data_IF_322440696378
#
_entry.id   IF_322440696378
#
_cell.length_a   1.000
_cell.length_b   1.000
_cell.length_c   1.000
_cell.angle_alpha   90.00
_cell.angle_beta   90.00
_cell.angle_gamma   90.00
#
_symmetry.space_group_name_H-M   'P 1'
#
loop_
_entity.id
_entity.type
_entity.pdbx_description
1 polymer ?
#
# COMPACT_ATOMS: atom_id res chain seq x y z
N UNK A 1 -66.31 49.34 -31.26
CA UNK A 1 -64.99 49.03 -31.63
C UNK A 1 -63.98 48.62 -30.51
N UNK A 2 -63.58 47.71 -30.38
CA UNK A 2 -62.97 47.49 -29.14
C UNK A 2 -62.01 45.67 -29.85
N UNK A 3 -60.60 46.28 -30.24
CA UNK A 3 -59.58 45.12 -30.48
C UNK A 3 -58.96 44.22 -29.33
N UNK A 4 -59.33 43.07 -29.08
CA UNK A 4 -58.39 42.05 -28.51
C UNK A 4 -56.89 41.81 -28.84
N UNK A 5 -55.92 41.68 -28.62
CA UNK A 5 -54.35 41.67 -28.46
C UNK A 5 -54.52 40.50 -27.66
N UNK A 6 -54.65 39.34 -28.63
CA UNK A 6 -54.12 37.93 -27.91
C UNK A 6 -52.34 38.08 -27.54
N UNK A 7 -52.09 37.65 -26.57
CA UNK A 7 -50.51 37.58 -26.52
C UNK A 7 -50.25 35.86 -26.09
N UNK A 8 -49.67 35.67 -27.29
CA UNK A 8 -48.77 34.37 -27.40
C UNK A 8 -47.66 34.38 -26.45
N UNK A 9 -47.81 33.22 -25.35
CA UNK A 9 -46.53 32.75 -24.38
C UNK A 9 -45.54 32.09 -25.15
N UNK A 10 -44.34 32.03 -25.72
CA UNK A 10 -43.77 31.40 -26.28
C UNK A 10 -43.33 30.58 -25.13
N UNK A 11 -43.25 28.99 -24.79
CA UNK A 11 -42.76 28.56 -24.13
C UNK A 11 -41.13 28.44 -24.71
N UNK A 12 -40.63 28.71 -23.28
CA UNK A 12 -39.19 28.56 -23.84
C UNK A 12 -38.97 26.94 -23.18
N UNK A 13 -38.65 26.18 -23.35
CA UNK A 13 -37.95 25.07 -22.71
C UNK A 13 -36.76 24.85 -22.68
N UNK A 14 -36.04 24.84 -21.37
CA UNK A 14 -35.20 24.54 -20.51
C UNK A 14 -34.83 23.51 -21.20
N UNK A 15 -33.51 22.92 -21.90
CA UNK A 15 -32.57 21.68 -22.17
C UNK A 15 -31.75 21.89 -20.92
N UNK A 16 -32.18 20.45 -19.53
CA UNK A 16 -30.90 20.16 -18.87
C UNK A 16 -30.14 19.11 -19.42
N UNK A 17 -29.35 19.20 -19.80
CA UNK A 17 -27.94 18.29 -20.02
C UNK A 17 -27.57 16.97 -19.06
N UNK A 18 -28.48 16.19 -19.33
CA UNK A 18 -28.06 14.98 -18.14
C UNK A 18 -26.68 14.59 -19.37
N UNK A 19 -25.45 14.58 -18.44
CA UNK A 19 -24.51 14.30 -18.43
C UNK A 19 -24.03 13.46 -17.02
N UNK A 20 -25.10 12.06 -17.02
CA UNK A 20 -24.40 11.00 -16.69
C UNK A 20 -23.05 10.65 -17.39
N UNK A 21 -22.06 11.35 -16.65
CA UNK A 21 -20.95 10.41 -17.36
C UNK A 21 -21.10 9.12 -16.39
N UNK A 22 -21.04 7.93 -17.09
CA UNK A 22 -20.79 6.72 -16.83
C UNK A 22 -19.09 6.81 -16.19
N UNK A 23 -19.26 6.40 -14.60
CA UNK A 23 -17.80 6.51 -14.12
C UNK A 23 -17.43 4.68 -14.72
N UNK A 24 -16.62 4.59 -15.53
CA UNK A 24 -15.97 3.38 -15.20
C UNK A 24 -15.41 2.83 -14.21
N UNK A 25 -16.06 1.91 -13.59
CA UNK A 25 -15.49 1.26 -12.84
C UNK A 25 -13.82 1.18 -12.86
N UNK A 26 -13.28 1.30 -11.93
CA UNK A 26 -11.61 1.18 -12.10
C UNK A 26 -11.73 -0.56 -11.36
N UNK A 27 -10.74 -1.24 -11.65
CA UNK A 27 -10.09 -2.69 -11.01
C UNK A 27 -9.91 -2.43 -9.58
N UNK A 28 -9.77 -1.79 -9.02
CA UNK A 28 -9.42 -1.19 -7.24
C UNK A 28 -10.74 -0.88 -6.99
N UNK A 29 -11.66 -0.45 -7.67
CA UNK A 29 -12.91 0.16 -7.33
C UNK A 29 -13.66 -1.25 -7.23
N UNK A 30 -13.58 -2.24 -8.31
CA UNK A 30 -14.17 -3.64 -8.22
C UNK A 30 -13.53 -4.71 -6.85
N UNK A 31 -12.42 -4.55 -6.76
CA UNK A 31 -12.00 -5.00 -5.27
C UNK A 31 -12.21 -4.25 -4.05
N UNK A 32 -12.13 -3.17 -4.13
CA UNK A 32 -12.84 -2.95 -2.66
C UNK A 32 -13.87 -3.16 -2.38
N UNK A 33 -15.12 -3.18 -3.96
CA UNK A 33 -16.52 -3.76 -3.48
C UNK A 33 -16.89 -4.96 -3.36
N UNK A 34 -15.87 -6.41 -3.29
CA UNK A 34 -15.80 -7.44 -3.11
C UNK A 34 -15.26 -7.36 -1.37
N UNK A 35 -14.17 -6.55 -0.90
CA UNK A 35 -13.77 -7.09 0.19
C UNK A 35 -14.85 -5.93 1.36
N UNK A 36 -14.97 -4.62 0.71
CA UNK A 36 -16.60 -4.30 1.75
C UNK A 36 -17.83 -4.99 1.84
N UNK A 37 -17.75 -5.63 0.91
CA UNK A 37 -19.07 -6.72 1.11
C UNK A 37 -18.89 -8.05 1.77
N UNK A 38 -17.30 -8.76 1.72
CA UNK A 38 -17.15 -9.45 3.13
C UNK A 38 -17.24 -9.02 4.53
N UNK A 39 -16.80 -8.01 4.45
CA UNK A 39 -16.31 -6.94 5.78
C UNK A 39 -17.75 -6.75 6.40
N UNK A 40 -19.11 -6.59 5.67
CA UNK A 40 -20.22 -6.13 6.14
C UNK A 40 -21.34 -7.60 5.98
N UNK A 41 -20.44 -8.93 6.17
CA UNK A 41 -20.86 -10.16 6.56
C UNK A 41 -20.35 -10.79 7.41
N UNK A 42 -19.38 -10.19 8.07
CA UNK A 42 -18.53 -10.77 9.24
C UNK A 42 -19.07 -10.05 10.36
N UNK A 43 -19.75 -11.29 11.39
CA UNK A 43 -20.56 -11.36 12.46
C UNK A 43 -19.34 -11.19 13.55
N UNK A 44 -18.28 -11.41 13.20
CA UNK A 44 -17.23 -11.34 14.45
C UNK A 44 -16.80 -10.16 15.35
N UNK A 45 -17.19 -10.31 16.88
CA UNK A 45 -17.37 -9.20 17.77
C UNK A 45 -15.99 -8.61 17.55
N UNK A 46 -15.90 -7.32 17.73
CA UNK A 46 -14.23 -6.56 17.29
C UNK A 46 -13.79 -6.59 18.84
N UNK A 47 -14.51 -6.78 20.21
CA UNK A 47 -14.27 -6.55 21.05
C UNK A 47 -13.26 -8.31 20.88
N UNK A 48 -14.23 -9.35 21.04
CA UNK A 48 -13.41 -11.23 20.75
C UNK A 48 -11.99 -11.05 20.05
N UNK A 49 -11.98 -9.94 19.34
CA UNK A 49 -10.90 -9.99 18.37
C UNK A 49 -9.82 -8.94 18.84
N UNK A 50 -9.73 -8.42 19.62
CA UNK A 50 -9.10 -7.37 20.45
C UNK A 50 -8.37 -8.51 21.48
N UNK A 51 -9.79 -9.02 22.62
CA UNK A 51 -8.94 -9.97 23.30
C UNK A 51 -7.79 -11.47 22.40
N UNK A 52 -8.48 -11.76 21.80
CA UNK A 52 -7.66 -12.83 20.99
C UNK A 52 -5.95 -11.96 21.04
N UNK A 53 -5.95 -10.47 20.34
CA UNK A 53 -4.88 -10.10 19.91
C UNK A 53 -3.98 -9.94 21.41
N UNK A 54 -4.68 -9.51 22.28
CA UNK A 54 -4.10 -9.36 23.80
C UNK A 54 -3.16 -10.51 24.33
N UNK A 55 -3.59 -11.51 23.46
CA UNK A 55 -2.79 -12.59 24.13
C UNK A 55 -1.10 -13.10 23.12
N UNK A 56 -1.08 -12.07 21.97
CA UNK A 56 -0.36 -12.44 21.08
C UNK A 56 1.11 -11.87 21.91
N UNK A 57 2.66 -12.51 21.57
CA UNK A 57 3.71 -11.87 21.19
C UNK A 57 3.72 -10.57 20.52
N UNK A 58 4.89 -9.54 21.48
CA UNK A 58 4.79 -8.34 20.51
C UNK A 58 5.28 -8.30 18.91
N UNK A 59 5.15 -7.07 18.33
CA UNK A 59 5.63 -7.32 16.79
C UNK A 59 6.81 -7.04 17.12
N UNK A 60 7.20 -7.00 15.64
CA UNK A 60 8.65 -6.82 15.61
C UNK A 60 8.64 -5.14 14.82
N UNK A 61 9.38 -4.52 15.34
CA UNK A 61 9.74 -2.96 15.05
C UNK A 61 9.93 -2.84 13.58
N UNK A 62 8.87 -2.64 12.64
CA UNK A 62 8.71 -2.64 11.03
C UNK A 62 9.23 -1.20 11.04
N UNK A 63 8.80 -0.56 10.91
CA UNK A 63 9.12 1.41 10.95
C UNK A 63 10.32 1.81 11.19
N UNK A 64 10.96 0.90 12.84
CA UNK A 64 12.10 1.19 12.69
C UNK A 64 13.46 0.42 11.81
N UNK A 65 13.10 -0.83 11.14
CA UNK A 65 14.10 -1.85 10.34
C UNK A 65 13.97 -0.83 9.10
N UNK A 66 13.14 -0.21 8.94
CA UNK A 66 13.05 1.21 7.56
C UNK A 66 14.13 2.55 7.94
N UNK A 67 13.81 2.73 8.94
CA UNK A 67 15.08 3.56 9.31
C UNK A 67 16.90 3.13 9.06
N UNK A 68 17.54 4.59 8.76
CA UNK A 68 19.11 4.46 8.81
C UNK A 68 19.46 5.52 7.52
N UNK A 69 20.78 5.13 7.69
CA UNK A 69 21.60 6.05 6.40
C UNK A 69 21.58 5.47 5.55
N UNK A 70 21.36 4.01 4.81
CA UNK A 70 21.60 3.69 3.80
C UNK A 70 19.82 2.87 3.60
N UNK A 71 19.32 2.89 2.06
CA UNK A 71 18.76 2.53 1.49
C UNK A 71 17.72 1.24 2.29
N UNK A 72 16.89 0.90 2.43
CA UNK A 72 16.08 -0.29 3.06
C UNK A 72 15.52 -0.86 1.82
N UNK A 73 15.37 -2.09 2.04
CA UNK A 73 14.47 -3.39 0.95
C UNK A 73 13.21 -3.94 1.66
N UNK A 74 12.06 -3.18 1.54
CA UNK A 74 10.89 -4.45 1.51
C UNK A 74 10.87 -5.29 0.59
N UNK A 75 11.35 -6.61 0.60
CA UNK A 75 11.14 -7.55 -0.35
C UNK A 75 9.79 -8.15 -0.21
N UNK A 76 9.17 -8.11 -1.35
CA UNK A 76 7.95 -8.83 -1.52
C UNK A 76 7.39 -9.90 -2.24
N UNK A 77 6.43 -11.06 -1.27
CA UNK A 77 6.16 -12.55 -1.91
C UNK A 77 4.94 -12.27 -2.30
N UNK A 78 4.81 -12.32 -3.50
CA UNK A 78 3.79 -12.37 -4.51
C UNK A 78 3.97 -13.16 -5.65
N UNK A 79 3.00 -14.21 -5.74
CA UNK A 79 2.61 -15.36 -7.27
C UNK A 79 1.96 -15.19 -8.29
N UNK A 80 0.77 -13.45 -8.31
CA UNK A 80 0.45 -13.36 -9.36
C UNK A 80 -0.16 -11.36 -8.84
N UNK A 81 -0.12 -10.57 -10.18
CA UNK A 81 -0.34 -9.34 -10.38
C UNK A 81 -1.40 -9.66 -11.19
N UNK A 82 -2.23 -8.55 -10.55
CA UNK A 82 -3.42 -7.33 -12.33
C UNK A 82 -2.65 -7.38 -13.52
N UNK A 83 -1.82 -6.41 -13.31
CA UNK A 83 -0.96 -6.06 -14.66
C UNK A 83 0.08 -7.19 -15.23
N UNK A 84 0.42 -8.17 -14.25
CA UNK A 84 1.56 -8.75 -15.49
C UNK A 84 1.10 -10.42 -15.30
N UNK A 85 -0.47 -10.71 -14.73
CA UNK A 85 -0.44 -12.07 -14.28
C UNK A 85 0.11 -12.78 -13.37
N UNK A 86 0.86 -14.27 -13.74
CA UNK A 86 1.54 -15.02 -12.76
C UNK A 86 3.02 -14.38 -12.99
N UNK A 87 3.59 -14.72 -12.13
CA UNK A 87 5.03 -14.43 -11.98
C UNK A 87 5.31 -15.10 -10.84
N UNK A 88 5.60 -16.17 -10.08
CA UNK A 88 5.89 -17.15 -9.36
C UNK A 88 5.18 -17.88 -8.95
N UNK A 89 4.46 -18.51 -9.39
CA UNK A 89 2.83 -19.20 -8.93
C UNK A 89 3.21 -20.61 -7.99
N UNK A 90 4.13 -20.91 -8.24
CA UNK A 90 4.18 -22.38 -7.45
C UNK A 90 5.52 -22.04 -6.38
N UNK A 91 5.84 -20.68 -6.33
CA UNK A 91 7.03 -20.60 -5.15
C UNK A 91 6.85 -21.02 -3.34
N UNK A 92 7.61 -21.22 -3.07
CA UNK A 92 7.77 -21.63 -1.19
C UNK A 92 7.95 -20.63 -0.95
N UNK A 93 7.16 -19.55 0.06
CA UNK A 93 7.48 -18.65 1.11
C UNK A 93 8.09 -18.58 1.98
N UNK A 94 8.58 -19.49 2.69
CA UNK A 94 9.73 -19.94 3.45
C UNK A 94 10.81 -20.18 2.52
N UNK A 95 11.34 -20.37 1.38
CA UNK A 95 12.23 -20.31 1.03
C UNK A 95 12.66 -19.06 0.48
N UNK A 96 11.34 -18.23 -0.18
CA UNK A 96 11.58 -17.08 -0.87
C UNK A 96 12.08 -15.97 0.40
N UNK A 97 11.44 -16.17 2.07
CA UNK A 97 11.81 -14.79 2.71
C UNK A 97 13.26 -15.63 3.21
N UNK A 98 13.89 -16.53 3.09
CA UNK A 98 15.06 -16.74 3.62
C UNK A 98 16.00 -16.03 2.57
N UNK A 99 15.81 -16.35 1.00
CA UNK A 99 16.39 -15.80 -0.21
C UNK A 99 15.96 -14.08 0.22
N UNK A 100 15.29 -13.73 0.44
CA UNK A 100 15.40 -12.70 0.83
C UNK A 100 16.32 -11.95 1.51
N UNK A 101 16.14 -12.53 2.70
CA UNK A 101 17.24 -12.07 4.22
C UNK A 101 18.17 -12.21 4.09
N UNK A 102 18.63 -13.30 3.52
CA UNK A 102 20.17 -13.43 3.00
C UNK A 102 20.65 -12.57 1.78
N UNK A 103 19.51 -11.63 1.29
CA UNK A 103 20.07 -10.23 0.07
C UNK A 103 20.03 -9.11 0.81
N UNK A 104 19.92 -9.25 2.38
CA UNK A 104 19.94 -7.70 3.08
C UNK A 104 18.86 -7.61 3.01
N UNK A 105 17.63 -7.88 2.90
CA UNK A 105 15.80 -7.46 3.20
C UNK A 105 15.99 -6.89 4.56
N UNK A 106 15.00 -5.31 4.75
CA UNK A 106 14.91 -5.31 6.02
C UNK A 106 13.56 -5.74 6.55
N UNK A 107 12.73 -5.72 5.88
CA UNK A 107 10.99 -6.23 5.80
C UNK A 107 10.55 -7.28 4.98
N UNK A 108 9.64 -8.27 5.18
CA UNK A 108 9.30 -9.05 3.85
C UNK A 108 7.67 -8.26 3.57
N UNK A 109 6.94 -8.11 2.57
CA UNK A 109 5.68 -7.72 2.48
C UNK A 109 5.10 -8.97 2.01
N UNK A 110 4.04 -9.73 2.28
CA UNK A 110 3.36 -10.66 1.78
C UNK A 110 2.06 -10.36 1.08
N UNK A 111 1.44 -10.96 -0.01
CA UNK A 111 0.09 -11.11 -0.13
C UNK A 111 -0.41 -11.60 -0.39
N UNK A 112 -1.92 -11.00 0.80
CA UNK A 112 -2.81 -12.00 1.46
C UNK A 112 -4.12 -12.27 0.68
N UNK A 113 -4.35 -11.08 -0.27
CA UNK A 113 -5.22 -11.66 -1.55
C UNK A 113 -5.57 -12.63 -2.03
N UNK A 114 -6.21 -13.34 -2.22
CA UNK A 114 -6.30 -15.03 -2.74
C UNK A 114 -7.05 -14.76 -3.92
N UNK A 115 -7.99 -13.84 -4.32
CA UNK A 115 -8.78 -13.96 -5.47
C UNK A 115 -7.84 -13.12 -6.69
N UNK A 116 -7.11 -12.00 -6.26
CA UNK A 116 -6.27 -11.28 -7.36
C UNK A 116 -4.85 -11.35 -7.60
N UNK A 117 -4.13 -11.87 -6.47
CA UNK A 117 -2.84 -12.03 -6.34
C UNK A 117 -2.41 -13.36 -5.72
N UNK A 118 -3.51 -14.32 -5.47
CA UNK A 118 -2.91 -15.79 -5.61
C UNK A 118 -2.17 -15.92 -4.13
N UNK A 119 -2.28 -14.57 -3.32
CA UNK A 119 -1.83 -14.90 -2.11
C UNK A 119 -2.74 -15.72 -1.01
N UNK A 120 -2.19 -15.92 0.39
CA UNK A 120 -2.40 -16.62 1.65
C UNK A 120 -2.33 -16.37 2.66
N UNK A 121 -3.48 -16.36 4.02
CA UNK A 121 -2.28 -16.01 5.02
C UNK A 121 -1.68 -16.85 5.67
N UNK A 122 -1.42 -18.59 4.90
CA UNK A 122 -0.50 -19.44 5.19
C UNK A 122 0.87 -18.83 4.93
N UNK A 123 0.62 -18.02 3.44
CA UNK A 123 2.08 -17.68 3.06
C UNK A 123 2.36 -16.50 3.75
N UNK A 124 1.71 -15.93 4.76
CA UNK A 124 2.28 -14.93 6.08
C UNK A 124 2.82 -15.73 6.79
N UNK A 125 2.55 -16.98 7.38
CA UNK A 125 2.61 -17.32 8.23
C UNK A 125 3.99 -18.31 8.25
N UNK A 126 4.15 -18.17 6.85
CA UNK A 126 4.90 -19.75 6.26
C UNK A 126 6.72 -18.25 5.78
N UNK A 127 6.59 -17.28 5.89
CA UNK A 127 7.27 -15.83 5.85
C UNK A 127 7.92 -16.04 7.19
N UNK A 128 6.93 -15.74 7.89
CA UNK A 128 6.99 -14.90 9.50
C UNK A 128 8.07 -16.15 9.95
N UNK A 129 7.75 -17.58 10.21
CA UNK A 129 8.38 -18.68 10.49
C UNK A 129 9.54 -18.93 10.22
N UNK A 130 9.67 -18.36 8.61
CA UNK A 130 11.11 -18.78 8.42
C UNK A 130 12.33 -17.64 8.42
N UNK A 131 11.92 -16.56 9.42
CA UNK A 131 13.07 -15.24 9.40
C UNK A 131 12.28 -14.17 10.48
N UNK A 132 13.31 -13.42 11.11
CA UNK A 132 12.88 -12.50 11.97
C UNK A 132 12.98 -11.21 11.60
N UNK A 133 12.21 -11.31 9.86
CA UNK A 133 12.49 -9.60 10.03
C UNK A 133 10.97 -9.37 10.01
N UNK A 134 10.77 -7.85 10.19
CA UNK A 134 9.39 -7.55 10.24
C UNK A 134 8.63 -7.83 8.70
N UNK A 135 7.02 -8.88 9.16
CA UNK A 135 6.10 -8.58 7.96
C UNK A 135 5.53 -7.64 7.53
N UNK A 136 4.73 -7.58 6.52
CA UNK A 136 4.06 -6.73 6.31
C UNK A 136 2.88 -7.32 6.10
N UNK A 137 1.71 -7.61 6.19
CA UNK A 137 0.39 -8.08 5.97
C UNK A 137 0.14 -6.52 4.69
N UNK A 138 -0.17 -7.30 3.04
CA UNK A 138 0.34 -6.68 1.82
C UNK A 138 -1.46 -6.91 1.22
N UNK A 139 -2.78 -6.32 1.74
CA UNK A 139 -3.92 -6.72 1.54
C UNK A 139 -5.01 -5.32 1.72
N UNK A 140 -6.21 -5.24 1.03
CA UNK A 140 -7.27 -4.01 1.06
C UNK A 140 -7.92 -4.16 2.36
N UNK A 141 -7.54 -3.41 3.02
CA UNK A 141 -8.03 -3.18 4.32
C UNK A 141 -8.93 -1.72 4.44
N UNK A 142 -9.97 -2.59 5.10
CA UNK A 142 -11.52 -1.90 4.82
C UNK A 142 -12.41 -1.40 5.78
N UNK A 143 -12.02 -2.17 6.64
CA UNK A 143 -12.96 -2.37 8.21
C UNK A 143 -11.49 -2.56 9.24
N UNK A 144 -11.77 -2.15 10.42
CA UNK A 144 -11.12 -2.48 11.61
C UNK A 144 -10.82 -3.45 12.23
N UNK A 145 -12.20 -4.89 11.76
CA UNK A 145 -11.25 -6.34 11.82
C UNK A 145 -10.09 -6.59 10.56
N UNK A 146 -10.19 -5.86 9.83
CA UNK A 146 -9.30 -6.55 8.60
C UNK A 146 -7.47 -6.38 9.70
N UNK A 147 -7.38 -5.38 10.03
CA UNK A 147 -6.63 -4.85 11.50
C UNK A 147 -5.85 -5.60 11.96
N UNK A 148 -7.50 -6.35 12.75
CA UNK A 148 -7.09 -7.17 13.73
C UNK A 148 -6.61 -8.35 13.43
N UNK A 149 -7.61 -8.86 12.26
CA UNK A 149 -7.52 -10.05 11.22
C UNK A 149 -5.41 -10.09 11.17
N UNK A 150 -4.79 -8.85 10.70
CA UNK A 150 -3.10 -8.19 9.99
C UNK A 150 -2.98 -8.95 11.70
N UNK A 151 -3.09 -8.55 12.62
CA UNK A 151 -2.45 -9.13 13.85
C UNK A 151 -2.41 -10.65 14.13
N UNK A 152 -3.64 -11.12 14.00
CA UNK A 152 -3.80 -12.43 14.34
C UNK A 152 -3.27 -13.12 13.29
N UNK A 153 -2.73 -12.80 11.72
CA UNK A 153 -2.29 -14.06 10.92
C UNK A 153 -0.38 -13.50 11.68
N UNK A 154 -0.55 -13.10 12.23
CA UNK A 154 1.41 -12.93 12.90
C UNK A 154 1.77 -11.36 12.49
N UNK A 155 1.31 -10.27 11.43
CA UNK A 155 1.89 -9.34 10.76
C UNK A 155 2.56 -8.40 11.62
N UNK A 156 3.43 -7.55 11.45
CA UNK A 156 4.15 -6.78 12.13
C UNK A 156 3.69 -5.74 11.61
N UNK A 157 3.01 -5.19 10.83
CA UNK A 157 2.51 -4.01 9.86
C UNK A 157 1.09 -4.32 8.78
N UNK A 158 0.18 -3.51 8.61
CA UNK A 158 -1.03 -3.25 7.59
C UNK A 158 -0.63 -2.32 6.98
N UNK A 159 -0.98 -2.65 5.64
CA UNK A 159 -1.35 -1.63 4.66
C UNK A 159 -2.21 -1.10 4.85
N UNK A 160 -2.81 0.38 4.57
CA UNK A 160 -3.56 1.52 4.37
C UNK A 160 -3.66 1.68 2.65
N UNK A 161 -4.73 2.24 2.05
CA UNK A 161 -4.44 2.68 0.29
C UNK A 161 -5.27 3.85 0.84
N UNK A 162 -4.78 4.90 0.59
CA UNK A 162 -5.52 6.40 0.91
C UNK A 162 -6.43 6.46 -0.01
N UNK A 163 -6.29 5.81 -1.10
CA UNK A 163 -7.42 5.86 -2.44
C UNK A 163 -8.15 5.09 -1.77
N UNK A 164 -8.51 4.32 -1.10
CA UNK A 164 -9.57 3.24 -0.79
C UNK A 164 -10.04 3.68 0.70
N UNK A 165 -9.79 4.61 0.94
CA UNK A 165 -10.16 4.91 2.26
C UNK A 165 -10.47 6.61 2.58
N UNK A 166 -11.84 6.75 3.42
CA UNK A 166 -12.35 8.50 3.82
C UNK A 166 -11.31 8.50 4.52
N UNK A 167 -10.77 9.92 5.03
CA UNK A 167 -10.40 10.71 6.25
C UNK A 167 -10.67 9.84 7.52
N UNK A 168 -11.66 9.54 7.94
CA UNK A 168 -12.16 8.93 9.34
C UNK A 168 -12.07 7.29 9.43
N UNK A 169 -11.98 6.81 8.18
CA UNK A 169 -11.31 5.18 8.19
C UNK A 169 -9.68 5.33 8.40
N UNK A 170 -8.88 6.03 7.51
CA UNK A 170 -7.66 6.04 7.86
C UNK A 170 -7.05 6.42 9.22
N UNK A 171 -7.94 7.49 9.78
CA UNK A 171 -7.16 7.55 11.58
C UNK A 171 -7.87 6.23 12.47
N UNK A 172 -9.19 5.70 11.94
CA UNK A 172 -9.55 4.73 12.81
C UNK A 172 -8.66 4.03 12.43
N UNK A 173 -8.23 3.39 11.74
CA UNK A 173 -7.49 1.81 11.44
C UNK A 173 -6.08 2.54 12.26
N UNK A 174 -5.65 3.76 12.00
CA UNK A 174 -4.52 3.99 12.63
C UNK A 174 -4.31 3.87 14.02
N UNK A 175 -5.47 4.24 14.41
CA UNK A 175 -5.53 4.27 16.18
C UNK A 175 -5.72 2.67 16.25
N UNK A 176 -6.28 1.89 16.09
CA UNK A 176 -6.65 0.16 16.10
C UNK A 176 -5.21 -0.45 15.62
N UNK A 177 -4.76 0.16 14.98
CA UNK A 177 -3.12 -0.85 14.31
C UNK A 177 -1.90 -0.36 15.30
N UNK A 178 -2.15 0.92 15.92
CA UNK A 178 -1.27 1.37 17.20
C UNK A 178 -1.39 1.09 18.85
N UNK A 179 -2.98 0.70 18.66
CA UNK A 179 -3.32 0.14 19.84
C UNK A 179 -3.23 -1.50 19.96
N UNK A 180 -3.05 -2.11 18.99
CA UNK A 180 -2.61 -3.57 18.96
C UNK A 180 -0.95 -3.48 18.51
N UNK A 181 -0.39 -3.34 18.57
CA UNK A 181 1.02 -2.78 18.19
C UNK A 181 1.77 -2.99 16.93
N UNK A 182 0.78 -2.72 15.81
CA UNK A 182 1.64 -3.00 14.55
C UNK A 182 1.61 -1.44 14.10
N UNK A 183 2.36 -1.65 13.11
CA UNK A 183 3.00 -0.43 12.84
C UNK A 183 1.76 -0.12 11.10
N UNK A 184 1.46 0.78 10.37
CA UNK A 184 0.72 1.19 9.24
C UNK A 184 1.78 1.85 8.10
N UNK A 185 2.05 1.23 7.02
CA UNK A 185 1.97 1.67 5.46
C UNK A 185 0.72 2.35 5.18
N UNK A 186 0.95 3.64 4.53
CA UNK A 186 -0.08 4.51 4.58
C UNK A 186 0.33 4.58 2.70
N UNK A 187 -0.26 3.92 1.88
CA UNK A 187 -0.18 3.96 0.51
C UNK A 187 -0.62 5.21 -0.36
N UNK A 188 -0.34 6.32 -0.56
CA UNK A 188 -0.39 7.36 -1.48
C UNK A 188 0.13 7.27 -2.82
N UNK A 189 -0.47 8.27 -3.64
CA UNK A 189 -0.61 8.19 -5.14
C UNK A 189 -0.41 9.65 -5.48
N UNK A 190 -0.45 10.98 -4.74
CA UNK A 190 -0.59 12.25 -5.18
C UNK A 190 -0.14 12.93 -3.68
N UNK A 191 -0.43 14.64 -3.85
CA UNK A 191 0.08 15.37 -2.69
C UNK A 191 -1.15 15.50 -2.01
N UNK A 192 -2.56 15.09 -2.58
CA UNK A 192 -3.79 15.37 -1.62
C UNK A 192 -3.75 14.32 -0.94
N UNK A 193 -3.73 12.71 -1.29
CA UNK A 193 -3.60 11.92 -0.38
C UNK A 193 -2.30 11.68 0.61
N UNK A 194 -1.17 12.54 0.33
CA UNK A 194 -0.50 12.39 0.92
C UNK A 194 -0.52 13.49 2.01
N UNK A 195 -1.41 14.50 2.00
CA UNK A 195 -1.72 15.10 3.39
C UNK A 195 -2.43 14.82 4.12
N UNK A 196 -3.89 14.07 3.20
CA UNK A 196 -4.39 13.08 4.23
C UNK A 196 -3.96 12.01 4.95
N UNK A 197 -2.62 11.32 4.62
CA UNK A 197 -2.00 10.46 5.30
C UNK A 197 -1.44 11.32 6.42
N UNK A 198 -0.74 12.14 6.31
CA UNK A 198 -0.11 13.38 6.91
C UNK A 198 -0.90 13.61 8.07
N UNK A 199 -2.34 14.72 8.11
CA UNK A 199 -3.42 15.19 9.04
C UNK A 199 -3.68 13.63 9.99
N UNK A 200 -3.91 12.53 9.42
CA UNK A 200 -4.52 11.62 9.66
C UNK A 200 -3.54 10.66 10.97
N UNK A 201 -2.37 11.44 10.60
CA UNK A 201 -0.72 11.18 11.90
C UNK A 201 0.07 9.60 11.37
N UNK A 202 0.01 9.46 9.94
CA UNK A 202 0.67 8.32 9.25
C UNK A 202 2.22 8.39 9.94
N UNK A 203 3.13 8.04 10.44
CA UNK A 203 4.33 7.33 10.97
C UNK A 203 5.35 6.84 9.49
N UNK A 204 4.78 5.64 8.35
CA UNK A 204 5.04 5.07 7.29
C UNK A 204 4.54 5.82 6.21
N UNK A 205 4.85 6.68 5.52
CA UNK A 205 4.19 6.79 3.78
C UNK A 205 4.66 5.91 2.83
N UNK A 206 4.19 5.22 2.21
CA UNK A 206 4.53 4.33 0.81
C UNK A 206 4.02 5.11 -0.46
N UNK A 207 4.56 5.97 -1.19
CA UNK A 207 4.83 6.44 -2.70
C UNK A 207 4.50 5.68 -3.57
N UNK A 208 2.80 5.53 -4.48
CA UNK A 208 2.95 4.02 -4.99
C UNK A 208 3.43 4.54 -6.61
N UNK A 209 4.37 4.69 -7.21
CA UNK A 209 4.54 5.04 -8.54
C UNK A 209 3.48 4.73 -9.99
N UNK A 210 3.17 3.51 -9.14
CA UNK A 210 1.47 2.79 -10.08
C UNK A 210 0.92 3.02 -9.59
N UNK A 211 -0.02 3.65 -10.95
CA UNK A 211 -1.73 4.12 -10.56
C UNK A 211 -2.07 2.91 -11.35
N UNK A 212 -2.95 2.89 -10.31
CA UNK A 212 -4.22 1.82 -9.93
C UNK A 212 -5.43 1.83 -10.39
N UNK A 213 -5.31 2.74 -11.59
CA UNK A 213 -6.62 3.01 -12.03
C UNK A 213 -6.19 2.24 -14.11
N UNK A 214 -4.77 2.83 -14.20
CA UNK A 214 -4.47 2.88 -15.65
C UNK A 214 -3.15 1.37 -15.19
N UNK A 215 -2.70 1.31 -14.33
CA UNK A 215 -1.19 0.43 -14.45
C UNK A 215 -0.26 0.66 -14.76
N UNK A 216 -0.17 2.49 -15.34
CA UNK A 216 1.01 2.99 -15.61
C UNK A 216 1.93 3.17 -14.40
N UNK A 217 2.84 3.34 -14.59
CA UNK A 217 4.25 3.79 -13.79
C UNK A 217 4.84 4.64 -13.94
N UNK A 218 4.34 5.84 -12.75
CA UNK A 218 5.67 7.13 -13.30
C UNK A 218 6.38 7.27 -12.49
N UNK A 219 7.52 7.04 -12.80
CA UNK A 219 8.78 7.19 -11.76
C UNK A 219 9.67 7.76 -11.61
N UNK A 220 8.74 9.40 -11.89
CA UNK A 220 8.87 10.96 -11.17
C UNK A 220 8.17 11.06 -9.93
N UNK A 221 7.21 10.00 -9.60
CA UNK A 221 6.49 10.41 -8.83
C UNK A 221 6.83 10.78 -7.22
N UNK A 222 7.53 9.52 -7.05
CA UNK A 222 8.15 9.38 -5.67
C UNK A 222 9.49 10.32 -5.75
N UNK A 223 10.13 10.82 -6.84
CA UNK A 223 10.73 12.34 -6.83
C UNK A 223 10.32 13.63 -6.56
N UNK A 224 9.24 13.88 -7.08
CA UNK A 224 8.55 14.59 -6.60
C UNK A 224 7.62 15.29 -5.26
N UNK A 225 7.18 14.26 -4.96
CA UNK A 225 6.73 13.80 -3.89
C UNK A 225 7.82 14.13 -2.22
N UNK A 226 9.13 13.47 -2.56
CA UNK A 226 9.59 13.32 -1.24
C UNK A 226 9.82 14.77 -0.65
N UNK A 227 9.82 15.70 -1.32
CA UNK A 227 9.98 16.78 -0.41
C UNK A 227 8.90 17.43 0.47
N UNK A 228 7.82 17.00 0.27
CA UNK A 228 6.55 16.98 1.09
C UNK A 228 6.41 15.71 2.57
N UNK A 229 7.09 15.20 2.36
CA UNK A 229 7.26 14.23 3.26
C UNK A 229 8.21 14.82 4.35
N UNK A 230 7.71 15.15 5.63
CA UNK A 230 8.82 15.31 6.79
C UNK A 230 9.15 14.66 6.86
N UNK A 231 10.79 14.83 7.53
CA UNK A 231 12.26 13.97 7.68
C UNK A 231 11.60 13.12 9.01
N UNK A 232 11.47 13.37 9.82
CA UNK A 232 11.09 11.91 10.84
C UNK A 232 9.62 10.85 10.31
N UNK A 233 9.12 11.04 9.41
CA UNK A 233 8.33 10.24 8.60
C UNK A 233 8.77 9.22 7.81
N UNK A 234 8.91 8.19 8.43
CA UNK A 234 9.77 7.35 7.04
C UNK A 234 8.67 6.77 5.45
N UNK A 235 9.84 7.23 4.96
CA UNK A 235 9.19 7.25 3.61
C UNK A 235 10.09 6.17 2.30
N UNK A 236 8.71 5.49 2.09
CA UNK A 236 9.08 4.32 1.63
C UNK A 236 8.27 4.07 -0.33
N UNK A 237 9.41 4.14 -0.75
CA UNK A 237 8.80 3.95 -2.63
C UNK A 237 8.69 3.12 -2.98
N UNK A 238 7.13 2.77 -3.65
CA UNK A 238 6.32 1.81 -4.48
C UNK A 238 6.47 1.35 -5.39
N UNK A 239 6.58 0.41 -6.27
CA UNK A 239 6.77 -0.11 -7.79
C UNK A 239 7.79 0.46 -8.51
N UNK A 240 8.01 0.10 -9.73
CA UNK A 240 8.99 0.72 -10.74
C UNK A 240 10.11 0.34 -10.35
N UNK A 241 10.57 0.03 -9.25
CA UNK A 241 12.00 -0.21 -8.80
C UNK A 241 12.48 -1.39 -9.46
N UNK A 242 13.47 -1.10 -10.32
CA UNK A 242 13.74 -2.94 -11.41
C UNK A 242 15.56 -3.29 -11.32
N UNK A 243 16.22 -2.31 -10.65
CA UNK A 243 17.41 -2.56 -10.69
C UNK A 243 18.29 -1.45 -9.89
N UNK A 244 20.07 -1.88 -9.58
CA UNK A 244 20.58 -0.30 -8.52
C UNK A 244 20.25 1.12 -9.36
N UNK A 245 20.43 1.59 -9.78
CA UNK A 245 20.21 2.82 -10.67
C UNK A 245 18.79 3.30 -10.37
N UNK A 246 17.54 2.51 -10.64
CA UNK A 246 16.10 3.18 -9.51
C UNK A 246 16.48 3.44 -7.80
N UNK A 247 17.44 2.21 -7.59
CA UNK A 247 16.91 2.38 -5.20
C UNK A 247 17.98 3.47 -5.32
N UNK A 248 19.41 3.76 -6.55
CA UNK A 248 20.32 5.19 -6.02
C UNK A 248 19.44 6.52 -5.86
N UNK A 249 18.10 6.36 -7.15
CA UNK A 249 18.03 7.51 -7.30
C UNK A 249 16.81 7.78 -6.71
N UNK A 250 16.52 6.91 -6.06
CA UNK A 250 15.22 7.19 -4.63
C UNK A 250 16.05 7.37 -3.18
N UNK A 251 16.98 6.68 -3.52
CA UNK A 251 17.91 7.38 -2.17
C UNK A 251 18.69 8.41 -1.93
N UNK A 252 18.69 9.19 -3.31
CA UNK A 252 18.86 10.18 -3.50
C UNK A 252 17.52 11.69 -3.27
N UNK A 253 16.79 10.98 -3.69
CA UNK A 253 15.25 11.52 -3.18
C UNK A 253 15.12 11.74 -1.78
N UNK A 254 15.82 10.91 -1.03
CA UNK A 254 15.38 10.97 0.57
C UNK A 254 14.73 9.97 1.24
N UNK A 255 14.24 8.70 0.11
CA UNK A 255 13.44 8.03 0.52
C UNK A 255 14.18 6.53 1.62
N UNK A 256 13.43 6.22 2.97
CA UNK A 256 14.50 5.70 3.81
C UNK A 256 14.54 3.99 3.15
N UNK A 257 13.30 3.91 2.52
CA UNK A 257 13.03 2.26 1.90
C UNK A 257 12.58 2.33 0.50
N UNK A 258 12.61 1.07 -0.04
CA UNK A 258 12.31 0.64 -1.42
C UNK A 258 11.00 -0.43 -1.50
N UNK A 259 10.06 -0.43 -1.80
CA UNK A 259 9.10 -1.88 -1.86
C UNK A 259 9.20 -2.77 -2.71
N UNK A 260 9.62 -3.79 -3.69
CA UNK A 260 10.04 -4.35 -4.55
C UNK A 260 9.16 -6.04 -4.69
N UNK A 261 8.51 -5.75 -5.45
CA UNK A 261 8.36 -7.20 -5.85
C UNK A 261 8.67 -7.78 -6.92
N UNK A 262 8.16 -7.33 -8.67
CA UNK A 262 8.08 -7.83 -9.32
C UNK A 262 9.70 -8.08 -9.88
N UNK A 263 10.68 -6.98 -9.86
CA UNK A 263 12.10 -7.54 -10.39
C UNK A 263 13.25 -8.83 -8.75
N UNK A 264 12.47 -8.84 -7.88
CA UNK A 264 13.20 -9.67 -7.11
C UNK A 264 12.47 -11.00 -6.96
N UNK A 265 11.22 -11.48 -7.21
CA UNK A 265 10.29 -12.30 -6.84
C UNK A 265 10.60 -13.32 -8.27
N UNK A 266 10.93 -12.90 -9.46
CA UNK A 266 11.24 -13.23 -10.41
C UNK A 266 12.87 -13.56 -11.21
N UNK A 267 13.29 -13.25 -10.23
CA UNK A 267 15.08 -13.45 -10.29
C UNK A 267 15.79 -14.48 -10.32
N UNK A 268 16.58 -15.10 -11.09
CA UNK A 268 16.97 -16.32 -11.16
C UNK A 268 17.94 -16.44 -9.93
N UNK A 269 18.30 -15.34 -9.24
CA UNK A 269 18.68 -15.37 -7.87
C UNK A 269 18.62 -14.16 -6.91
N UNK A 270 16.92 -14.62 -6.08
CA UNK A 270 16.50 -13.56 -5.65
C UNK A 270 16.99 -12.84 -4.41
N UNK A 271 18.45 -13.56 -4.20
CA UNK A 271 19.01 -12.45 -2.89
C UNK A 271 20.09 -11.97 -3.35
N UNK A 272 20.45 -12.08 -4.53
CA UNK A 272 21.32 -11.28 -5.55
C UNK A 272 20.52 -9.77 -6.04
N UNK A 273 19.56 -10.40 -6.48
CA UNK A 273 18.83 -8.88 -6.73
C UNK A 273 18.06 -7.95 -5.37
N UNK A 274 17.94 -8.57 -4.27
CA UNK A 274 17.84 -7.76 -3.50
C UNK A 274 19.19 -7.05 -2.85
N UNK A 275 20.06 -7.47 -3.01
CA UNK A 275 21.58 -7.32 -2.46
C UNK A 275 21.84 -6.23 -3.22
N UNK A 276 21.43 -5.95 -4.44
CA UNK A 276 21.95 -4.87 -5.83
C UNK A 276 21.21 -3.84 -5.40
N UNK A 277 20.03 -3.94 -3.98
CA UNK A 277 19.15 -2.50 -4.24
C UNK A 277 19.56 -1.91 -2.85
N UNK A 278 20.49 -2.69 -1.71
CA UNK A 278 20.79 -2.61 -0.13
C UNK A 278 21.80 -1.45 -0.65
N UNK A 279 21.89 -0.72 0.23
CA UNK A 279 23.51 0.08 0.74
C UNK A 279 23.92 1.13 0.27
N UNK A 280 22.81 1.69 -0.73
CA UNK A 280 22.87 3.13 -1.22
C UNK A 280 22.13 4.43 -0.27
N UNK A 281 23.26 5.36 -0.33
CA UNK A 281 23.27 6.25 0.80
C UNK A 281 21.84 6.92 0.73
N UNK A 282 20.93 7.24 1.86
CA UNK A 282 19.97 8.29 1.75
C UNK A 282 20.32 9.69 1.74
N UNK A 283 19.71 10.53 1.57
CA UNK A 283 20.07 12.04 1.27
C UNK A 283 19.69 12.54 2.58
N UNK A 284 20.31 13.25 3.38
CA UNK A 284 20.11 13.63 4.88
C UNK A 284 18.89 14.92 4.95
N UNK A 285 18.50 15.26 3.66
CA UNK A 285 17.46 16.58 3.65
C UNK A 285 16.74 15.99 2.40
N UNK A 286 14.88 15.78 2.48
CA UNK A 286 14.66 15.94 1.38
C UNK A 286 14.18 16.88 0.66
N UNK A 287 15.50 17.61 -0.42
CA UNK A 287 15.46 18.45 -0.77
C UNK A 287 14.93 18.74 -2.25
N UNK A 288 13.75 19.28 -2.93
CA UNK A 288 13.45 19.39 -4.12
C UNK A 288 14.56 19.17 -5.15
N UNK A 289 14.62 18.48 -5.74
CA UNK A 289 15.65 18.10 -6.57
C UNK A 289 15.12 19.31 -7.55
N UNK A 290 15.75 20.58 -8.16
CA UNK A 290 15.76 21.45 -9.48
C UNK A 290 16.24 20.88 -10.71
#
# INVERSE_FOLDING_TARGET
MLHSRAASFESTRVSVPHRYALSVTTYLDDILVAHRRRAAKDERRRDDLFDAVGNLAPTRAFADALRGESLRVIAEIKRKSPSKGELSIDLDPQVVAQEYASGGASAISVLTDEPHFSGSEEDLQAARDAVDLPILRKDFTVDERDVLDARLMGADAVLLIAAALSDLEIRSFLAVAHEVGLDALVEVHDGGELDRALAAGARVIGVNQRDLRTFEVDTDRCVSLASLIPSEVVAVAESGVRDAKDAERLAAAGYNAVLVGESVVTASKRSSAVSALVGHQVAASREAVR
#
